data_IF_584542012537
#
_entry.id   IF_584542012537
#
_cell.length_a   1.000
_cell.length_b   1.000
_cell.length_c   1.000
_cell.angle_alpha   90.00
_cell.angle_beta   90.00
_cell.angle_gamma   90.00
#
_symmetry.space_group_name_H-M   'P 1'
#
loop_
_entity.id
_entity.type
_entity.pdbx_description
1 polymer ?
#
# COMPACT_ATOMS: atom_id res chain seq x y z
N UNK A 1 -1.16 -38.24 5.95
CA UNK A 1 -0.22 -37.81 6.64
C UNK A 1 -0.34 -36.47 7.26
N UNK A 2 -0.48 -36.89 9.02
CA UNK A 2 -0.25 -35.33 9.54
C UNK A 2 0.98 -34.93 9.76
N UNK A 3 1.11 -33.88 8.49
CA UNK A 3 2.61 -32.67 8.85
C UNK A 3 2.64 -32.74 10.73
N UNK A 4 3.57 -33.21 10.90
CA UNK A 4 3.74 -32.77 12.18
C UNK A 4 4.35 -31.37 12.78
N UNK A 5 4.14 -30.39 12.67
CA UNK A 5 4.40 -28.62 12.01
C UNK A 5 5.29 -28.33 12.97
N UNK A 6 5.26 -29.03 14.34
CA UNK A 6 6.36 -28.83 15.30
C UNK A 6 8.28 -28.47 14.82
N UNK A 7 8.34 -29.28 13.52
CA UNK A 7 9.15 -29.58 12.78
C UNK A 7 10.04 -28.61 11.78
N UNK A 8 8.77 -28.06 11.26
CA UNK A 8 8.93 -26.79 10.25
C UNK A 8 10.06 -25.72 10.94
N UNK A 9 11.06 -25.30 10.92
CA UNK A 9 11.59 -24.30 11.21
C UNK A 9 10.85 -22.66 12.03
N UNK A 10 10.90 -23.06 12.91
CA UNK A 10 10.45 -21.94 14.13
C UNK A 10 9.02 -21.27 13.96
N UNK A 11 8.03 -22.25 13.82
CA UNK A 11 6.77 -22.20 13.60
C UNK A 11 6.06 -22.66 14.80
N UNK A 12 4.59 -21.81 15.52
CA UNK A 12 3.93 -21.66 15.99
C UNK A 12 2.52 -21.45 16.20
N UNK A 13 1.66 -22.26 16.47
CA UNK A 13 -0.03 -21.74 16.41
C UNK A 13 -0.16 -21.53 18.12
N UNK A 14 -0.75 -19.97 18.14
CA UNK A 14 -0.98 -19.54 19.54
C UNK A 14 -2.56 -19.33 19.47
N UNK A 15 -3.45 -20.05 20.83
CA UNK A 15 -4.37 -19.24 21.14
C UNK A 15 -4.67 -18.69 21.95
N UNK A 16 -3.52 -17.90 22.76
CA UNK A 16 -3.75 -16.96 23.84
C UNK A 16 -2.37 -16.21 23.30
N UNK A 17 -2.01 -15.23 24.02
CA UNK A 17 -1.65 -13.79 24.50
C UNK A 17 -0.59 -14.55 25.24
N UNK A 18 -0.44 -15.09 26.19
CA UNK A 18 0.44 -15.77 27.92
C UNK A 18 1.17 -16.09 26.49
N UNK A 19 0.98 -17.29 25.27
CA UNK A 19 1.84 -18.03 24.85
C UNK A 19 3.19 -17.28 23.77
N UNK A 20 2.69 -15.91 23.44
CA UNK A 20 3.51 -14.98 22.91
C UNK A 20 4.33 -14.19 23.92
N UNK A 21 3.81 -13.95 25.21
CA UNK A 21 4.01 -13.53 26.17
C UNK A 21 5.33 -14.58 27.40
N UNK A 22 5.43 -15.50 27.00
CA UNK A 22 6.49 -16.61 27.31
C UNK A 22 7.98 -16.53 26.17
N UNK A 23 7.66 -16.04 25.13
CA UNK A 23 8.54 -15.41 23.77
C UNK A 23 9.26 -14.22 24.59
N UNK A 24 8.74 -13.56 25.11
CA UNK A 24 9.23 -11.92 25.69
C UNK A 24 10.02 -13.01 26.78
N UNK A 25 9.99 -13.43 27.91
CA UNK A 25 10.15 -14.19 29.09
C UNK A 25 12.35 -15.00 28.46
N UNK A 26 12.15 -15.55 27.15
CA UNK A 26 12.78 -15.96 26.40
C UNK A 26 13.81 -15.16 25.98
N UNK A 27 13.59 -13.64 26.14
CA UNK A 27 14.62 -12.65 25.55
C UNK A 27 13.94 -12.63 24.21
N UNK A 28 13.03 -13.20 23.75
CA UNK A 28 12.48 -12.66 22.24
C UNK A 28 11.78 -11.18 22.24
N UNK A 29 12.21 -10.91 20.88
CA UNK A 29 10.89 -9.06 20.55
C UNK A 29 9.79 -10.17 19.66
N UNK A 30 8.66 -9.58 20.75
CA UNK A 30 7.45 -10.42 19.69
C UNK A 30 6.65 -8.67 19.25
N UNK A 31 6.97 -9.42 17.48
CA UNK A 31 5.98 -8.26 16.37
C UNK A 31 4.88 -8.42 16.10
N UNK A 32 3.95 -8.20 16.45
CA UNK A 32 2.41 -7.96 16.03
C UNK A 32 2.20 -7.32 14.70
N UNK A 33 2.39 -7.94 13.84
CA UNK A 33 1.54 -7.91 12.31
C UNK A 33 0.46 -8.16 11.89
N UNK A 34 -0.09 -6.97 11.18
CA UNK A 34 -1.29 -6.93 11.01
C UNK A 34 -1.54 -6.13 9.97
N UNK A 35 -2.73 -6.45 8.84
CA UNK A 35 -3.24 -5.68 7.79
C UNK A 35 -4.56 -5.60 7.50
N UNK A 36 -5.12 -4.40 7.05
CA UNK A 36 -6.33 -4.50 6.33
C UNK A 36 -5.96 -4.23 5.11
N UNK A 37 -7.50 -4.59 4.27
CA UNK A 37 -7.38 -4.63 2.88
C UNK A 37 -8.81 -4.26 2.79
N UNK A 38 -8.56 -3.04 1.50
CA UNK A 38 -9.89 -2.79 0.65
C UNK A 38 -9.90 -1.97 -0.84
N UNK A 39 -10.16 -2.51 -1.79
CA UNK A 39 -10.10 -2.04 -3.41
C UNK A 39 -8.27 -1.47 -3.78
N UNK A 40 -8.03 -2.33 -3.65
CA UNK A 40 -6.40 -2.64 -3.88
C UNK A 40 -5.73 -1.83 -2.86
N UNK A 41 -6.08 -0.78 -2.18
CA UNK A 41 -5.71 -0.12 -0.80
C UNK A 41 -5.34 -1.27 0.30
N UNK A 42 -4.15 -1.61 0.61
CA UNK A 42 -3.68 -2.02 2.10
C UNK A 42 -3.38 -1.03 2.72
N UNK A 43 -3.61 -1.67 4.23
CA UNK A 43 -2.76 -1.21 5.36
C UNK A 43 -2.25 -2.16 6.76
N UNK A 44 -1.42 -1.58 7.14
CA UNK A 44 -0.67 -2.49 8.28
C UNK A 44 -0.31 -1.88 9.81
N UNK A 45 -0.43 -2.65 10.48
CA UNK A 45 -0.38 -2.11 11.61
C UNK A 45 0.86 -3.00 12.03
N UNK A 46 2.08 -2.50 12.75
CA UNK A 46 2.97 -3.44 13.68
C UNK A 46 3.06 -2.48 15.43
N UNK A 47 3.10 -3.38 15.83
CA UNK A 47 3.58 -3.42 17.73
C UNK A 47 4.95 -4.26 17.86
N UNK A 48 5.86 -3.90 18.29
CA UNK A 48 7.03 -4.55 18.39
C UNK A 48 7.26 -4.33 20.60
N UNK A 49 7.49 -5.54 20.95
CA UNK A 49 6.76 -5.60 22.12
C UNK A 49 8.20 -6.70 22.96
N UNK A 50 8.56 -6.07 24.13
CA UNK A 50 9.88 -7.03 24.94
C UNK A 50 9.44 -7.08 26.18
N UNK A 51 10.16 -7.97 27.15
CA UNK A 51 10.42 -8.00 28.55
C UNK A 51 10.37 -6.13 29.07
N UNK A 52 10.94 -5.54 28.87
CA UNK A 52 11.10 -3.91 29.07
C UNK A 52 9.83 -3.25 28.75
N UNK A 53 9.76 -3.32 27.56
CA UNK A 53 8.69 -2.19 27.09
C UNK A 53 7.85 -2.97 25.73
N UNK A 54 6.99 -1.90 25.51
CA UNK A 54 6.07 -2.23 24.29
C UNK A 54 6.02 -0.66 23.19
N UNK A 55 6.64 -1.03 22.16
CA UNK A 55 6.85 0.34 21.51
C UNK A 55 5.19 0.76 21.02
N UNK A 56 4.88 2.16 20.76
CA UNK A 56 4.11 2.70 20.25
C UNK A 56 3.87 2.18 18.58
N UNK A 57 2.70 1.46 18.32
CA UNK A 57 1.70 1.39 16.94
C UNK A 57 2.32 2.12 15.84
N UNK A 58 2.74 1.51 14.71
CA UNK A 58 3.29 2.35 13.96
C UNK A 58 2.14 1.36 12.73
N UNK A 59 1.38 2.26 11.88
CA UNK A 59 0.46 2.02 11.10
C UNK A 59 0.96 2.95 9.40
N UNK A 60 0.82 1.94 8.32
CA UNK A 60 1.04 2.87 7.19
C UNK A 60 0.02 2.28 6.35
N UNK A 61 -0.28 2.81 5.22
CA UNK A 61 -1.05 2.43 4.11
C UNK A 61 0.01 2.33 2.70
N UNK A 62 -0.49 1.38 1.84
CA UNK A 62 -0.02 0.69 0.98
C UNK A 62 -0.94 0.43 -0.15
N UNK A 63 -0.23 0.31 -1.37
CA UNK A 63 -0.93 -0.45 -2.36
C UNK A 63 -0.98 -2.19 -2.28
N UNK A 64 -2.02 -2.93 -2.46
CA UNK A 64 -1.81 -4.64 -2.36
C UNK A 64 -2.99 -4.61 -3.69
N UNK A 65 -2.50 -6.33 -3.49
CA UNK A 65 -3.33 -6.60 -4.92
C UNK A 65 -4.11 -8.17 -4.23
N UNK A 66 -4.82 -7.66 -2.66
CA UNK A 66 -5.96 -8.79 -2.35
C UNK A 66 -5.00 -8.66 -0.97
N UNK A 67 -6.28 -9.68 0.06
CA UNK A 67 -5.75 -9.36 1.22
C UNK A 67 -4.77 -10.28 2.03
N UNK A 68 -4.29 -11.48 1.03
CA UNK A 68 -3.07 -12.59 1.70
C UNK A 68 -2.17 -11.60 0.94
N UNK A 69 -1.76 -10.87 -0.19
CA UNK A 69 -0.79 -9.74 -0.13
C UNK A 69 -0.46 -9.08 0.89
N UNK A 70 -1.85 -8.19 1.07
CA UNK A 70 -1.96 -7.55 2.38
C UNK A 70 -1.38 -7.52 3.21
N UNK A 71 -1.19 -8.94 4.28
CA UNK A 71 -0.80 -9.77 5.38
C UNK A 71 0.44 -9.86 5.51
N UNK A 72 1.15 -10.06 3.82
CA UNK A 72 2.52 -10.40 3.61
C UNK A 72 3.24 -9.34 3.60
N UNK A 73 2.49 -8.47 3.67
CA UNK A 73 3.21 -7.05 3.15
C UNK A 73 3.18 -6.27 4.41
N UNK A 74 2.44 -6.74 5.81
CA UNK A 74 2.30 -6.22 6.93
C UNK A 74 4.00 -7.03 7.61
N UNK A 75 3.65 -8.40 7.17
CA UNK A 75 5.17 -8.77 8.28
C UNK A 75 6.51 -7.94 7.53
N UNK A 76 6.49 -8.19 6.43
CA UNK A 76 7.35 -7.49 5.44
C UNK A 76 7.54 -5.89 6.40
N UNK A 77 6.85 -5.59 6.34
CA UNK A 77 7.05 -4.31 7.16
C UNK A 77 7.19 -4.56 8.63
N UNK A 78 6.77 -5.08 9.52
CA UNK A 78 7.46 -6.05 10.74
C UNK A 78 8.69 -6.16 10.45
N UNK A 79 9.38 -7.04 9.74
CA UNK A 79 10.65 -6.95 10.03
C UNK A 79 11.85 -5.57 9.47
N UNK A 80 11.27 -5.09 9.01
CA UNK A 80 11.84 -3.93 8.82
C UNK A 80 12.03 -2.78 9.83
N UNK A 81 10.82 -2.71 10.78
CA UNK A 81 10.68 -1.96 11.56
C UNK A 81 11.75 -2.89 13.11
N UNK A 82 11.47 -3.87 13.06
CA UNK A 82 12.52 -4.77 13.96
C UNK A 82 14.11 -4.48 13.44
N UNK A 83 14.52 -4.50 12.26
CA UNK A 83 15.81 -4.32 11.92
C UNK A 83 16.27 -2.90 12.36
N UNK A 84 15.39 -2.19 12.20
CA UNK A 84 15.65 -0.49 13.08
C UNK A 84 15.99 -0.46 14.70
N UNK A 85 15.40 -1.35 15.55
CA UNK A 85 15.46 -1.86 16.46
C UNK A 85 17.25 -2.03 17.15
N UNK A 86 18.05 -1.19 17.63
CA UNK A 86 19.54 -1.99 18.00
C UNK A 86 19.91 -3.04 18.83
N UNK A 87 19.64 -4.19 18.87
CA UNK A 87 20.25 -4.73 19.94
C UNK A 87 19.01 -6.25 20.09
N UNK A 88 18.16 -6.13 19.13
CA UNK A 88 17.21 -7.94 18.88
C UNK A 88 18.13 -8.64 18.59
N UNK A 89 18.49 -9.80 19.16
CA UNK A 89 18.64 -10.75 19.42
C UNK A 89 18.16 -11.92 18.82
N UNK A 90 16.83 -12.06 19.17
CA UNK A 90 15.83 -12.86 18.69
C UNK A 90 14.49 -12.50 18.13
N UNK A 91 13.42 -12.51 17.49
CA UNK A 91 12.45 -11.90 17.41
C UNK A 91 11.45 -12.87 16.71
N UNK A 92 10.00 -12.59 17.17
CA UNK A 92 8.92 -13.56 16.97
C UNK A 92 7.85 -13.15 16.44
N UNK A 93 7.61 -13.30 14.87
CA UNK A 93 6.96 -12.33 14.08
C UNK A 93 5.15 -13.10 14.14
N UNK A 94 4.15 -12.45 14.51
CA UNK A 94 3.16 -12.94 14.41
C UNK A 94 2.41 -12.19 13.44
N UNK A 95 1.27 -12.80 12.95
CA UNK A 95 0.19 -12.87 12.30
C UNK A 95 -0.99 -14.04 12.08
N UNK A 96 -2.61 -13.32 12.04
CA UNK A 96 -3.32 -14.40 12.25
C UNK A 96 -3.61 -15.14 10.71
N UNK A 97 -3.30 -14.32 9.57
CA UNK A 97 -3.68 -14.97 8.36
C UNK A 97 -2.61 -16.32 8.22
N UNK A 98 -3.30 -17.67 8.12
CA UNK A 98 -2.51 -18.90 8.07
C UNK A 98 -1.87 -19.12 6.89
N UNK A 99 -2.52 -19.07 5.56
CA UNK A 99 -1.79 -18.71 4.40
C UNK A 99 -0.53 -17.74 4.45
N UNK A 100 -0.88 -16.46 4.85
CA UNK A 100 0.70 -15.65 4.66
C UNK A 100 1.70 -16.29 5.71
N UNK A 101 1.71 -16.78 6.77
CA UNK A 101 2.46 -17.51 7.80
C UNK A 101 3.04 -18.82 6.89
N UNK A 102 2.07 -19.42 6.23
CA UNK A 102 2.52 -20.95 5.42
C UNK A 102 3.19 -20.38 4.40
N UNK A 103 2.87 -19.69 3.78
CA UNK A 103 3.84 -19.35 2.53
C UNK A 103 5.43 -18.54 2.73
N UNK A 104 5.30 -18.06 4.08
CA UNK A 104 6.57 -17.75 4.31
C UNK A 104 7.97 -18.61 5.05
N UNK A 105 6.95 -19.61 5.60
CA UNK A 105 7.93 -20.58 6.79
C UNK A 105 8.17 -21.77 5.33
N UNK A 106 7.49 -21.85 4.06
CA UNK A 106 7.67 -22.45 3.47
C UNK A 106 6.70 -23.87 3.35
N UNK A 107 5.60 -24.14 3.63
CA UNK A 107 4.68 -25.13 3.85
C UNK A 107 3.65 -25.06 2.96
N UNK A 108 3.42 -23.54 2.02
CA UNK A 108 2.73 -23.41 1.04
C UNK A 108 3.70 -23.02 -0.20
N UNK A 109 3.37 -23.82 -1.18
CA UNK A 109 3.80 -22.77 -2.54
C UNK A 109 3.08 -21.48 -3.12
N UNK A 110 3.81 -20.33 -3.05
CA UNK A 110 2.19 -19.39 -3.82
C UNK A 110 2.27 -19.23 -5.37
N UNK A 111 1.05 -19.59 -5.88
CA UNK A 111 0.68 -19.55 -6.80
C UNK A 111 0.52 -18.29 -8.12
N UNK A 112 -0.04 -17.15 -7.35
CA UNK A 112 -0.35 -16.23 -7.74
C UNK A 112 1.02 -14.98 -7.62
N UNK A 113 0.82 -14.09 -9.03
CA UNK A 113 2.12 -13.86 -8.74
C UNK A 113 2.62 -12.44 -8.04
N UNK A 114 1.29 -11.86 -7.80
CA UNK A 114 1.61 -10.63 -6.62
C UNK A 114 2.15 -11.44 -5.26
N UNK A 115 1.61 -12.19 -4.65
CA UNK A 115 2.27 -13.39 -3.59
C UNK A 115 3.58 -13.73 -3.86
N UNK A 116 3.70 -14.32 -5.03
CA UNK A 116 5.26 -14.49 -5.38
C UNK A 116 6.40 -13.71 -5.25
N UNK A 117 5.67 -12.35 -5.69
CA UNK A 117 6.67 -11.15 -5.50
C UNK A 117 6.81 -10.49 -3.75
N UNK A 118 5.64 -10.69 -3.20
CA UNK A 118 5.64 -10.25 -1.56
C UNK A 118 6.92 -11.78 -1.00
N UNK A 119 6.43 -12.82 -1.39
CA UNK A 119 7.53 -13.83 -0.59
C UNK A 119 8.93 -13.48 -0.85
N UNK A 120 9.05 -12.96 -2.50
CA UNK A 120 10.03 -12.71 -2.38
C UNK A 120 11.41 -11.68 -1.86
N UNK A 121 10.50 -10.72 -1.78
CA UNK A 121 10.99 -9.34 -0.65
C UNK A 121 10.95 -9.55 0.71
N UNK A 122 10.21 -10.69 1.41
CA UNK A 122 9.91 -10.59 3.06
C UNK A 122 11.30 -11.79 2.99
N UNK A 123 11.94 -12.96 1.69
CA UNK A 123 12.57 -13.89 1.79
C UNK A 123 14.31 -12.94 1.93
N UNK A 124 14.09 -11.91 0.80
CA UNK A 124 15.49 -10.91 0.71
C UNK A 124 15.49 -9.73 2.30
N UNK A 125 14.43 -9.41 2.90
CA UNK A 125 14.36 -8.67 4.08
C UNK A 125 14.95 -9.71 5.35
N UNK A 126 14.59 -11.00 4.94
CA UNK A 126 15.09 -11.79 6.18
C UNK A 126 16.79 -12.42 6.33
N UNK A 127 17.00 -12.28 4.57
CA UNK A 127 18.60 -13.10 4.35
C UNK A 127 19.65 -12.12 5.13
N UNK A 128 18.84 -10.74 5.43
CA UNK A 128 19.69 -9.42 5.69
C UNK A 128 19.68 -9.22 7.43
N UNK A 129 18.74 -9.96 7.90
CA UNK A 129 18.63 -9.94 9.10
C UNK A 129 19.65 -10.26 10.31
N UNK A 130 19.80 -9.81 11.49
CA UNK A 130 21.31 -9.92 11.98
C UNK A 130 20.48 -11.04 13.54
N UNK A 131 19.44 -11.07 13.45
CA UNK A 131 19.17 -11.89 14.71
C UNK A 131 18.12 -12.88 14.46
N UNK A 132 17.86 -14.14 15.38
CA UNK A 132 17.37 -15.29 15.12
C UNK A 132 16.18 -15.10 14.95
N UNK A 133 15.24 -15.47 14.50
CA UNK A 133 14.10 -15.75 14.24
C UNK A 133 12.83 -16.46 13.40
N UNK A 134 11.65 -16.26 14.35
CA UNK A 134 10.25 -17.39 14.10
C UNK A 134 9.05 -16.78 14.16
N UNK A 135 8.11 -17.30 13.47
CA UNK A 135 7.21 -17.39 12.95
C UNK A 135 6.03 -17.62 14.35
N UNK A 136 4.69 -17.02 14.46
CA UNK A 136 3.35 -17.53 15.16
C UNK A 136 2.35 -17.16 14.61
N UNK A 137 1.56 -18.38 13.62
CA UNK A 137 -0.15 -18.21 14.03
C UNK A 137 -0.44 -17.17 14.97
N UNK A 138 -0.95 -16.51 15.23
CA UNK A 138 -1.87 -16.18 16.23
C UNK A 138 -3.78 -15.91 16.09
N UNK A 139 -4.34 -16.12 16.69
CA UNK A 139 -5.91 -16.23 16.78
C UNK A 139 -6.07 -14.48 16.85
N UNK A 140 -7.04 -14.05 15.83
CA UNK A 140 -7.03 -12.39 15.56
C UNK A 140 -7.55 -11.82 17.01
N UNK A 141 -8.42 -12.87 17.85
CA UNK A 141 -8.97 -11.82 19.36
C UNK A 141 -7.41 -11.73 19.83
N UNK A 142 -6.41 -12.40 19.64
CA UNK A 142 -4.45 -11.93 20.43
C UNK A 142 -3.94 -10.59 19.64
N UNK A 143 -4.85 -10.67 17.95
CA UNK A 143 -4.05 -9.70 17.22
C UNK A 143 -5.11 -8.70 17.10
N UNK A 144 -6.20 -8.31 17.75
CA UNK A 144 -7.00 -7.27 17.99
C UNK A 144 -6.58 -5.76 18.44
N UNK A 145 -5.66 -5.81 18.67
CA UNK A 145 -5.27 -4.32 19.19
C UNK A 145 -4.33 -4.18 17.40
N UNK A 146 -3.40 -4.69 16.72
CA UNK A 146 -2.86 -4.38 15.90
C UNK A 146 -4.11 -3.82 14.58
N UNK A 147 -4.82 -5.27 14.18
CA UNK A 147 -5.81 -5.00 13.55
C UNK A 147 -6.89 -3.63 13.80
N UNK A 148 -7.44 -3.31 14.65
CA UNK A 148 -7.83 -1.95 15.22
C UNK A 148 -7.21 -0.94 14.29
N UNK A 149 -5.92 -0.73 14.80
CA UNK A 149 -5.42 0.07 14.18
C UNK A 149 -4.93 0.09 12.50
N UNK A 150 -4.98 -0.96 11.97
CA UNK A 150 -4.96 -0.94 10.76
C UNK A 150 -6.18 -0.77 9.59
N UNK A 151 -6.95 -1.00 10.61
CA UNK A 151 -8.76 -0.90 9.89
C UNK A 151 -8.69 0.67 10.48
N UNK A 152 -8.21 1.77 11.23
CA UNK A 152 -7.93 2.53 11.60
C UNK A 152 -7.48 3.63 10.08
N UNK A 153 -5.88 2.60 9.86
CA UNK A 153 -5.24 3.60 9.17
C UNK A 153 -6.50 3.08 7.75
N UNK A 154 -6.69 2.59 7.29
CA UNK A 154 -7.35 1.73 5.72
C UNK A 154 -8.24 3.31 5.72
N UNK A 155 -9.51 3.54 6.86
CA UNK A 155 -10.45 4.09 6.89
C UNK A 155 -9.84 5.60 6.28
N UNK A 156 -8.95 6.17 6.93
CA UNK A 156 -8.01 7.38 7.26
C UNK A 156 -7.75 7.45 5.56
N UNK A 157 -7.13 6.57 4.89
CA UNK A 157 -6.43 6.59 3.53
C UNK A 157 -7.48 6.23 2.25
N UNK A 158 -8.96 5.75 2.47
CA UNK A 158 -9.82 5.96 2.09
C UNK A 158 -10.60 7.30 1.97
N UNK A 159 -10.93 8.14 3.08
CA UNK A 159 -11.26 9.39 3.15
C UNK A 159 -10.08 10.14 2.67
N UNK A 160 -8.94 10.73 2.61
CA UNK A 160 -8.07 10.86 1.83
C UNK A 160 -8.21 10.42 0.17
N UNK A 161 -8.18 9.17 -0.60
CA UNK A 161 -8.92 9.22 -1.84
C UNK A 161 -9.98 9.88 -1.89
N UNK A 162 -10.97 9.65 -1.28
CA UNK A 162 -11.91 10.11 -1.39
C UNK A 162 -12.14 12.12 -1.90
N UNK A 163 -11.28 12.32 -0.91
CA UNK A 163 -11.26 14.03 -0.86
C UNK A 163 -10.39 14.39 -2.84
N UNK A 164 -9.54 13.60 -2.86
CA UNK A 164 -8.52 13.83 -3.49
C UNK A 164 -9.99 13.52 -5.03
N UNK A 165 -10.35 12.82 -5.02
CA UNK A 165 -11.40 12.39 -6.31
C UNK A 165 -12.58 13.52 -6.30
N UNK A 166 -13.00 13.80 -5.24
CA UNK A 166 -13.73 15.06 -5.32
C UNK A 166 -12.98 16.56 -5.69
N UNK A 167 -11.94 16.69 -5.15
CA UNK A 167 -11.09 17.77 -5.64
C UNK A 167 -10.70 17.95 -7.33
N UNK A 168 -10.54 16.52 -7.52
CA UNK A 168 -10.42 16.62 -9.10
C UNK A 168 -12.22 17.09 -9.68
N UNK A 169 -12.82 15.88 -9.38
CA UNK A 169 -14.26 16.57 -9.65
C UNK A 169 -14.34 18.08 -9.71
N UNK A 170 -14.18 18.47 -8.30
CA UNK A 170 -14.39 19.91 -8.78
C UNK A 170 -13.32 20.90 -10.02
N UNK A 171 -12.32 20.30 -9.89
CA UNK A 171 -11.45 21.13 -10.83
C UNK A 171 -12.05 20.81 -12.09
N UNK A 172 -12.78 19.53 -12.80
CA UNK A 172 -13.11 19.40 -14.02
C UNK A 172 -14.20 19.83 -14.13
N UNK A 173 -15.29 20.09 -13.29
CA UNK A 173 -16.66 20.83 -13.13
C UNK A 173 -15.93 22.43 -13.27
N UNK A 174 -14.78 23.40 -12.76
CA UNK A 174 -14.77 24.71 -12.81
C UNK A 174 -14.38 24.90 -14.53
N UNK A 175 -13.42 23.81 -15.26
CA UNK A 175 -12.90 23.74 -16.41
C UNK A 175 -13.58 23.84 -17.52
N UNK A 176 -14.74 22.76 -17.11
CA UNK A 176 -16.10 22.50 -18.05
C UNK A 176 -16.90 23.90 -17.78
N UNK A 177 -16.81 24.19 -16.78
CA UNK A 177 -18.01 25.92 -16.56
C UNK A 177 -17.16 26.91 -17.51
N UNK A 178 -15.87 27.06 -17.33
CA UNK A 178 -15.12 27.98 -17.97
C UNK A 178 -15.11 28.00 -19.90
N UNK A 179 -14.95 26.61 -19.88
CA UNK A 179 -14.88 26.58 -21.49
C UNK A 179 -16.14 26.56 -22.21
N UNK A 180 -17.01 26.50 -21.33
CA UNK A 180 -18.29 26.89 -21.74
C UNK A 180 -18.52 28.83 -22.44
N UNK A 181 -18.03 30.09 -21.92
CA UNK A 181 -17.97 30.84 -22.18
C UNK A 181 -16.30 31.48 -23.12
N UNK A 182 -15.84 30.28 -23.47
CA UNK A 182 -14.46 30.42 -24.44
C UNK A 182 -15.29 30.76 -25.91
N UNK A 183 -14.28 31.60 -26.71
CA UNK A 183 -14.73 31.73 -28.40
C UNK A 183 -14.18 30.64 -28.68
N UNK A 184 -14.78 29.85 -29.55
CA UNK A 184 -14.36 28.52 -30.08
C UNK A 184 -14.50 28.72 -31.34
N UNK A 185 -13.38 28.07 -32.60
CA UNK A 185 -13.70 28.40 -34.00
C UNK A 185 -13.46 26.44 -34.36
N UNK A 186 -14.24 25.77 -35.07
CA UNK A 186 -13.84 24.54 -35.44
C UNK A 186 -13.41 24.46 -36.35
N UNK A 187 -12.04 24.06 -36.77
CA UNK A 187 -11.16 24.12 -38.42
C UNK A 187 -11.89 22.74 -38.43
N UNK A 188 -11.22 21.96 -38.08
CA UNK A 188 -11.89 20.27 -38.44
C UNK A 188 -12.64 19.47 -37.21
N UNK A 189 -13.12 18.36 -37.75
CA UNK A 189 -14.29 17.76 -37.13
C UNK A 189 -13.34 17.16 -35.73
N UNK A 190 -11.91 17.35 -35.54
CA UNK A 190 -11.26 16.75 -34.30
C UNK A 190 -10.40 17.79 -33.77
N UNK A 191 -10.27 19.43 -34.68
CA UNK A 191 -8.88 20.43 -33.92
C UNK A 191 -9.98 21.70 -34.23
N UNK A 192 -10.28 22.69 -32.38
CA UNK A 192 -10.73 23.51 -32.61
C UNK A 192 -9.56 24.77 -32.35
N UNK A 193 -9.55 25.65 -32.66
CA UNK A 193 -8.90 26.83 -32.31
C UNK A 193 -9.84 27.92 -30.95
N UNK A 194 -9.33 27.98 -29.98
CA UNK A 194 -9.90 28.53 -28.84
C UNK A 194 -8.71 29.63 -28.62
N UNK A 195 -9.95 30.69 -28.47
CA UNK A 195 -9.58 31.82 -27.99
C UNK A 195 -8.46 32.08 -26.56
N UNK A 196 -7.45 32.63 -26.08
CA UNK A 196 -7.25 32.69 -24.80
C UNK A 196 -7.75 34.08 -24.05
N UNK A 197 -8.46 33.71 -23.28
CA UNK A 197 -9.03 34.46 -21.92
C UNK A 197 -8.07 35.47 -21.82
N UNK A 198 -6.75 35.73 -22.09
CA UNK A 198 -6.16 36.97 -21.18
C UNK A 198 -5.30 37.67 -22.40
N UNK A 199 -5.52 37.04 -23.55
CA UNK A 199 -5.05 37.87 -24.85
C UNK A 199 -5.54 37.23 -26.25
N UNK A 200 -4.91 38.36 -27.42
CA UNK A 200 -6.20 37.86 -28.86
C UNK A 200 -5.47 36.79 -29.34
N UNK A 201 -4.40 35.83 -29.11
CA UNK A 201 -3.95 34.94 -29.38
C UNK A 201 -4.87 33.66 -29.16
N UNK A 202 -4.51 32.70 -30.47
CA UNK A 202 -5.34 31.39 -30.41
C UNK A 202 -4.48 30.65 -30.43
N UNK A 203 -5.22 29.09 -29.80
CA UNK A 203 -4.70 28.01 -29.74
C UNK A 203 -5.63 26.72 -30.39
N UNK A 204 -4.97 26.20 -30.89
CA UNK A 204 -5.24 24.88 -31.38
C UNK A 204 -5.29 23.67 -30.82
N UNK A 205 -6.68 22.97 -30.19
CA UNK A 205 -6.75 22.08 -29.75
C UNK A 205 -7.19 20.99 -30.20
N UNK A 206 -6.44 19.99 -29.98
CA UNK A 206 -6.93 18.40 -30.98
C UNK A 206 -7.40 17.56 -29.78
N UNK A 207 -8.81 17.10 -30.15
CA UNK A 207 -9.20 15.85 -29.14
C UNK A 207 -8.97 14.92 -29.53
N UNK A 208 -8.48 14.20 -30.54
CA UNK A 208 -8.22 12.68 -30.75
C UNK A 208 -6.73 12.61 -30.46
N UNK A 209 -5.65 13.32 -30.95
CA UNK A 209 -4.33 13.29 -29.33
C UNK A 209 -4.53 13.57 -28.44
N UNK A 210 -5.61 14.22 -27.51
CA UNK A 210 -6.03 15.05 -26.62
C UNK A 210 -4.39 15.94 -26.36
N UNK A 211 -4.36 17.02 -27.45
CA UNK A 211 -3.22 18.61 -27.32
C UNK A 211 -3.96 19.52 -27.19
N UNK A 212 -2.67 20.32 -27.01
CA UNK A 212 -2.72 21.90 -27.41
C UNK A 212 -1.77 22.28 -27.44
N UNK A 213 -1.69 23.30 -28.78
CA UNK A 213 -0.97 24.01 -28.73
C UNK A 213 -0.56 25.16 -28.07
N UNK A 214 -0.73 25.51 -26.85
CA UNK A 214 -0.81 26.56 -25.93
C UNK A 214 0.73 26.41 -25.05
N UNK A 215 1.23 27.54 -24.47
CA UNK A 215 2.78 27.28 -24.02
C UNK A 215 2.40 26.86 -22.47
N UNK A 216 1.13 26.48 -21.94
CA UNK A 216 1.03 25.31 -20.50
C UNK A 216 0.81 24.30 -20.71
N UNK A 217 0.60 23.93 -22.16
CA UNK A 217 0.16 22.40 -22.63
C UNK A 217 1.55 21.99 -22.98
N UNK A 218 2.31 22.61 -23.87
CA UNK A 218 3.83 22.17 -24.54
C UNK A 218 4.73 22.12 -23.07
N UNK A 219 4.18 23.14 -21.99
CA UNK A 219 5.32 22.73 -20.96
C UNK A 219 4.89 21.64 -19.86
N UNK A 220 3.80 21.67 -20.14
CA UNK A 220 3.33 20.38 -18.78
C UNK A 220 3.12 18.90 -19.32
N UNK A 221 2.48 18.93 -20.71
CA UNK A 221 2.13 17.30 -21.28
C UNK A 221 2.33 17.06 -22.48
N UNK A 222 2.93 17.91 -23.33
CA UNK A 222 3.85 17.88 -24.36
C UNK A 222 4.28 16.27 -24.41
N UNK A 223 5.71 16.08 -23.50
CA UNK A 223 6.53 15.50 -23.44
C UNK A 223 6.01 14.17 -22.68
N UNK A 224 4.79 13.71 -22.13
CA UNK A 224 4.45 12.88 -21.14
C UNK A 224 3.65 11.99 -22.33
N UNK A 225 3.90 10.57 -21.94
CA UNK A 225 3.00 9.85 -22.31
C UNK A 225 1.87 9.33 -22.27
N UNK A 226 1.36 9.09 -23.72
CA UNK A 226 0.23 9.15 -23.66
C UNK A 226 -1.15 8.63 -22.96
N UNK A 227 -0.74 7.66 -22.04
CA UNK A 227 -1.70 7.17 -21.11
C UNK A 227 -1.70 7.90 -19.90
N UNK A 228 -0.09 8.62 -19.81
CA UNK A 228 -0.35 9.76 -18.80
C UNK A 228 -1.12 10.85 -19.10
N UNK A 229 -1.35 11.59 -20.36
CA UNK A 229 -2.41 12.31 -20.99
C UNK A 229 -3.71 12.33 -20.67
N UNK A 230 -4.01 11.13 -20.88
CA UNK A 230 -5.62 10.38 -21.07
C UNK A 230 -6.06 10.21 -19.70
N UNK A 231 -4.84 10.01 -18.74
CA UNK A 231 -5.20 9.71 -17.32
C UNK A 231 -5.13 10.70 -16.30
N UNK A 232 -4.70 12.28 -16.71
CA UNK A 232 -4.16 12.68 -15.61
C UNK A 232 -3.90 14.34 -16.43
N UNK A 233 -4.56 14.14 -17.86
CA UNK A 233 -4.31 16.29 -18.30
C UNK A 233 -5.83 16.40 -17.93
N UNK A 234 -5.62 17.40 -17.44
CA UNK A 234 -7.35 18.13 -17.01
C UNK A 234 -7.12 18.99 -18.66
N UNK A 235 -8.29 19.56 -19.44
CA UNK A 235 -8.40 20.70 -20.26
C UNK A 235 -8.27 21.87 -19.97
N UNK A 236 -7.29 22.38 -20.92
CA UNK A 236 -6.39 23.32 -20.69
C UNK A 236 -7.48 24.13 -20.24
N UNK A 237 -7.68 25.33 -19.22
CA UNK A 237 -7.86 26.28 -18.85
C UNK A 237 -8.72 27.09 -19.35
#
# INVERSE_FOLDING_TARGET
>A
MELNWKELFGYHEFTDRKESDAFLKKGFHVVDCDASYKEFVGSCSIQIRSMKKENKIKSRPFTAIGPNESEMMAILHGIREAKKIKGIKKALFTNDNNFAIDVIVGNSRPSRENIKKAASKIKKELSDVCFEYEFARVKGKVNSRVDRHAKKELKKKEIDIDKLIESRIKRVLTAQSKAKNLECKQKTELIYAVKSEDSDKWYDVNLDSLSCSCPYWKNNWSKKPEGAKWTRATPCK
#
